data_IF_216862455028
#
_entry.id   IF_216862455028
#
_cell.length_a   1.000
_cell.length_b   1.000
_cell.length_c   1.000
_cell.angle_alpha   90.00
_cell.angle_beta   90.00
_cell.angle_gamma   90.00
#
_symmetry.space_group_name_H-M   'P 1'
#
loop_
_entity.id
_entity.type
_entity.pdbx_description
1 polymer ?
#
# COMPACT_ATOMS: atom_id res chain seq x y z
N UNK A 1 10.35 -16.32 0.00
CA UNK A 1 9.75 -15.83 0.62
C UNK A 1 10.93 -15.03 2.36
N UNK A 2 10.41 -13.59 2.09
CA UNK A 2 11.29 -12.48 2.05
C UNK A 2 11.12 -12.01 3.54
N UNK A 3 9.92 -12.01 3.82
CA UNK A 3 9.74 -11.71 5.66
C UNK A 3 10.44 -12.60 6.68
N UNK A 4 11.04 -13.68 6.30
CA UNK A 4 11.29 -14.72 7.59
C UNK A 4 12.66 -13.76 7.74
N UNK A 5 13.53 -12.92 7.84
CA UNK A 5 14.96 -12.13 8.21
C UNK A 5 14.47 -10.91 8.65
N UNK A 6 12.99 -10.67 8.87
CA UNK A 6 12.41 -9.34 9.69
C UNK A 6 12.18 -10.32 11.28
N UNK A 7 11.67 -11.12 10.97
CA UNK A 7 10.72 -11.72 12.40
C UNK A 7 11.63 -12.73 13.02
N UNK A 8 12.04 -12.64 14.31
CA UNK A 8 13.47 -13.34 15.14
C UNK A 8 12.05 -14.48 15.65
N UNK A 9 12.69 -15.58 15.42
CA UNK A 9 11.91 -17.08 16.06
C UNK A 9 11.02 -16.90 17.25
N UNK A 10 10.70 -15.92 17.82
CA UNK A 10 9.74 -15.71 18.61
C UNK A 10 8.15 -15.30 18.64
N UNK A 11 7.81 -14.76 17.38
CA UNK A 11 7.07 -14.43 16.79
C UNK A 11 6.44 -15.53 15.45
N UNK A 12 7.10 -16.70 15.60
CA UNK A 12 6.24 -17.72 15.04
C UNK A 12 4.78 -18.18 15.16
N UNK A 13 4.29 -17.96 16.10
CA UNK A 13 3.29 -18.15 16.18
C UNK A 13 2.11 -16.85 15.65
N UNK A 14 2.43 -16.25 15.15
CA UNK A 14 1.09 -15.32 14.33
C UNK A 14 0.80 -15.92 12.91
N UNK A 15 0.15 -16.78 13.30
CA UNK A 15 -0.91 -17.38 12.60
C UNK A 15 -0.68 -17.20 11.22
N UNK A 16 -0.73 -18.08 10.07
CA UNK A 16 -1.05 -18.35 8.53
C UNK A 16 -1.95 -17.09 8.23
N UNK A 17 -2.98 -17.14 8.97
CA UNK A 17 -4.16 -16.00 8.62
C UNK A 17 -3.06 -14.39 8.45
N UNK A 18 -2.33 -14.32 8.79
CA UNK A 18 -1.77 -13.23 9.03
C UNK A 18 -1.03 -12.74 7.90
N UNK A 19 0.25 -14.04 7.86
CA UNK A 19 1.02 -14.22 6.63
C UNK A 19 0.33 -14.17 5.07
N UNK A 20 -0.89 -14.76 4.91
CA UNK A 20 -2.17 -15.05 4.25
C UNK A 20 -2.11 -13.24 4.20
N UNK A 21 -2.68 -12.56 5.03
CA UNK A 21 -3.18 -11.48 4.92
C UNK A 21 -2.04 -10.08 4.41
N UNK A 22 -0.97 -10.23 4.79
CA UNK A 22 0.06 -9.13 4.17
C UNK A 22 0.24 -9.76 2.63
N UNK A 23 0.54 -11.23 2.12
CA UNK A 23 0.42 -11.71 0.87
C UNK A 23 -0.67 -10.87 -0.04
N UNK A 24 -1.55 -11.32 0.78
CA UNK A 24 -2.90 -10.66 -0.19
C UNK A 24 -2.53 -9.18 -0.38
N UNK A 25 -2.79 -8.35 0.99
CA UNK A 25 -2.49 -7.03 0.73
C UNK A 25 -1.33 -6.34 -0.68
N UNK A 26 -0.21 -6.94 -0.14
CA UNK A 26 0.97 -6.98 -1.58
C UNK A 26 0.42 -7.14 -2.80
N UNK A 27 -0.27 -8.23 -2.91
CA UNK A 27 -0.66 -8.38 -4.18
C UNK A 27 -2.07 -7.50 -4.89
N UNK A 28 -2.57 -6.68 -4.01
CA UNK A 28 -3.84 -5.70 -4.18
C UNK A 28 -2.80 -4.84 -4.64
N UNK A 29 -1.53 -4.68 -3.51
CA UNK A 29 -0.80 -3.18 -4.18
C UNK A 29 -0.15 -3.45 -5.53
N UNK A 30 0.34 -4.56 -5.82
CA UNK A 30 0.51 -4.64 -7.05
C UNK A 30 -0.34 -4.53 -8.10
N UNK A 31 -1.40 -5.39 -8.22
CA UNK A 31 -2.71 -5.16 -9.28
C UNK A 31 -2.63 -3.21 -9.46
N UNK A 32 -3.23 -2.53 -7.90
CA UNK A 32 -3.47 -1.09 -8.10
C UNK A 32 -2.27 -0.57 -9.15
N UNK A 33 -1.48 -0.89 -8.64
CA UNK A 33 0.49 -0.07 -9.23
C UNK A 33 0.33 -0.21 -11.17
N UNK A 34 0.01 -1.65 -11.43
CA UNK A 34 -0.34 -1.94 -12.47
C UNK A 34 -1.48 -1.67 -13.50
N UNK A 35 -2.52 -1.23 -12.59
CA UNK A 35 -3.61 -0.32 -13.28
C UNK A 35 -3.42 1.23 -13.62
N UNK A 36 -2.60 1.95 -12.41
CA UNK A 36 -1.97 3.18 -12.23
C UNK A 36 -0.96 3.34 -13.70
N UNK A 37 -0.29 2.29 -14.20
CA UNK A 37 0.88 2.00 -14.99
C UNK A 37 0.28 2.11 -16.42
N UNK A 38 -0.82 1.41 -16.56
CA UNK A 38 -1.92 1.88 -18.02
C UNK A 38 -2.31 2.74 -18.47
N UNK A 39 -2.01 4.60 -17.32
CA UNK A 39 -2.80 5.46 -18.02
C UNK A 39 -3.89 5.42 -18.38
N UNK A 40 -4.52 5.65 -17.57
CA UNK A 40 -6.02 5.78 -18.36
C UNK A 40 -6.59 6.95 -18.18
N UNK A 41 -7.69 7.48 -19.28
CA UNK A 41 -8.22 9.04 -19.00
C UNK A 41 -7.95 9.66 -17.58
N UNK A 42 -8.44 8.70 -17.08
CA UNK A 42 -8.95 9.45 -15.56
C UNK A 42 -7.21 10.27 -14.75
N UNK A 43 -6.23 9.22 -14.93
CA UNK A 43 -5.17 8.99 -14.22
C UNK A 43 -4.23 9.84 -15.11
N UNK A 44 -4.26 10.01 -16.41
CA UNK A 44 -3.34 10.50 -17.65
C UNK A 44 -3.81 12.33 -17.85
N UNK A 45 -4.86 12.95 -17.06
CA UNK A 45 -4.90 14.43 -17.26
C UNK A 45 -3.95 15.10 -16.10
N UNK A 46 -3.45 14.42 -15.08
CA UNK A 46 -2.42 15.25 -14.06
C UNK A 46 -1.55 14.33 -13.01
N UNK A 47 -0.54 13.64 -13.63
CA UNK A 47 0.36 12.76 -13.06
C UNK A 47 0.35 13.71 -11.89
N UNK A 48 0.82 14.65 -11.77
CA UNK A 48 0.60 15.44 -9.95
C UNK A 48 -0.32 15.01 -9.20
N UNK A 49 -1.38 15.60 -9.70
CA UNK A 49 -2.60 15.29 -8.72
C UNK A 49 -2.92 13.82 -8.27
N UNK A 50 -2.43 12.75 -9.35
CA UNK A 50 -1.99 11.68 -8.76
C UNK A 50 -1.11 10.95 -7.68
N UNK A 51 -0.14 11.79 -7.72
CA UNK A 51 1.11 11.82 -6.69
C UNK A 51 0.78 12.38 -5.73
N UNK A 52 0.05 13.16 -5.68
CA UNK A 52 -0.38 14.03 -4.32
C UNK A 52 -1.67 13.43 -4.01
N UNK A 53 -2.34 12.55 -4.22
CA UNK A 53 -3.17 11.72 -3.78
C UNK A 53 -2.95 10.11 -3.41
N UNK A 54 -1.91 9.93 -3.65
CA UNK A 54 -1.27 9.03 -3.40
C UNK A 54 -0.38 9.63 -2.30
N UNK A 55 0.25 10.60 -2.14
CA UNK A 55 1.14 10.95 -0.88
C UNK A 55 0.01 11.22 0.21
N UNK A 56 -1.24 12.04 0.25
CA UNK A 56 -2.17 11.73 1.08
C UNK A 56 -2.77 10.62 1.57
N UNK A 57 -3.22 9.32 0.71
CA UNK A 57 -3.54 7.83 1.11
C UNK A 57 -2.68 7.27 2.15
N UNK A 58 -1.17 7.32 1.65
CA UNK A 58 -0.03 6.72 2.30
C UNK A 58 -0.06 7.70 3.64
N UNK A 59 0.04 8.65 3.62
CA UNK A 59 -0.13 10.16 4.86
C UNK A 59 -1.23 9.65 5.83
N UNK A 60 -2.45 9.47 5.19
CA UNK A 60 -3.23 8.94 6.00
C UNK A 60 -3.77 7.37 6.49
N UNK A 61 -3.42 6.37 5.86
CA UNK A 61 -2.75 5.24 6.63
C UNK A 61 -1.96 4.87 7.55
N UNK A 62 -0.63 5.99 7.43
CA UNK A 62 0.46 5.89 8.46
C UNK A 62 0.45 6.49 9.88
N UNK A 63 -1.20 7.65 9.71
CA UNK A 63 -1.25 8.57 10.90
C UNK A 63 -2.65 8.38 11.14
N UNK A 64 -3.73 7.87 10.32
CA UNK A 64 -5.19 8.16 10.72
C UNK A 64 -5.63 9.77 10.62
N UNK A 65 -4.72 10.55 10.32
CA UNK A 65 -5.04 11.97 10.42
C UNK A 65 -4.75 12.43 9.20
N UNK A 66 -5.95 13.40 8.15
CA UNK A 66 -6.55 13.80 6.91
C UNK A 66 -5.40 15.29 7.80
N UNK A 67 -4.38 15.87 6.81
CA UNK A 67 -4.32 17.14 7.19
C UNK A 67 -5.24 18.23 6.73
N UNK A 68 -6.10 18.37 7.03
CA UNK A 68 -6.83 19.23 6.49
C UNK A 68 -6.39 20.85 6.67
N UNK A 69 -5.60 21.24 5.47
CA UNK A 69 -4.53 22.57 5.15
C UNK A 69 -6.08 23.32 5.06
N UNK A 70 -6.57 24.16 6.18
CA UNK A 70 -7.10 25.44 6.48
C UNK A 70 -6.80 26.72 5.99
#
# INVERSE_FOLDING_TARGET
MVYQIFISDIDHLTKKSYMTRIESENTRLRHYLARLHRRTLCYSKSQEMLKLSIRLLIYYLKFHTIPVFA
#
